data_IF_018794068986
#
_entry.id   IF_018794068986
#
_cell.length_a   1.000
_cell.length_b   1.000
_cell.length_c   1.000
_cell.angle_alpha   90.00
_cell.angle_beta   90.00
_cell.angle_gamma   90.00
#
_symmetry.space_group_name_H-M   'P 1'
#
loop_
_entity.id
_entity.type
_entity.pdbx_description
1 polymer ?
#
# COMPACT_ATOMS: atom_id res chain seq x y z
N UNK A 1 -8.88 -24.70 41.09
CA UNK A 1 -7.76 -24.08 39.80
C UNK A 1 -6.51 -23.50 40.42
N UNK A 2 -5.76 -22.45 39.40
CA UNK A 2 -4.68 -21.84 40.13
C UNK A 2 -4.61 -20.76 39.08
N UNK A 3 -4.09 -19.15 40.15
CA UNK A 3 -4.26 -17.99 39.17
C UNK A 3 -2.79 -17.27 39.63
N UNK A 4 -1.96 -17.17 38.37
CA UNK A 4 -0.62 -16.36 38.86
C UNK A 4 -1.00 -14.87 38.61
N UNK A 5 -0.40 -14.39 39.87
CA UNK A 5 -1.02 -12.52 39.85
C UNK A 5 0.29 -11.92 40.58
N UNK A 6 0.86 -10.93 39.51
CA UNK A 6 2.03 -10.29 40.12
C UNK A 6 1.64 -9.13 41.33
N UNK A 7 2.44 -9.18 42.22
CA UNK A 7 2.40 -8.17 43.25
C UNK A 7 3.19 -7.52 43.78
N UNK A 8 3.96 -6.40 43.71
CA UNK A 8 4.84 -5.69 43.73
C UNK A 8 6.07 -6.33 43.13
N UNK A 9 6.23 -6.58 41.84
CA UNK A 9 6.96 -7.34 41.12
C UNK A 9 7.21 -8.61 41.30
N UNK A 10 6.21 -9.40 42.16
CA UNK A 10 6.80 -11.06 42.40
C UNK A 10 5.40 -11.92 41.88
N UNK A 11 5.90 -12.62 41.47
CA UNK A 11 4.64 -13.27 41.04
C UNK A 11 4.29 -14.74 42.38
N UNK A 12 3.02 -14.45 42.55
CA UNK A 12 2.58 -15.15 43.59
C UNK A 12 1.17 -16.03 43.02
N UNK A 13 0.90 -17.27 43.41
CA UNK A 13 -0.22 -18.46 42.99
C UNK A 13 -1.27 -18.03 43.77
N UNK A 14 -2.76 -17.92 43.35
CA UNK A 14 -3.69 -18.20 44.25
C UNK A 14 -3.89 -19.06 44.22
N UNK A 15 -4.38 -20.39 44.88
CA UNK A 15 -4.71 -21.78 44.59
C UNK A 15 -5.99 -21.99 45.03
N UNK A 16 -6.69 -22.99 45.46
CA UNK A 16 -7.82 -23.10 45.37
C UNK A 16 -9.13 -22.19 44.87
N UNK A 17 -8.95 -21.86 43.91
CA UNK A 17 -10.27 -20.76 43.30
C UNK A 17 -10.56 -21.76 42.22
N UNK A 18 -11.80 -21.48 42.45
CA UNK A 18 -13.55 -21.96 41.71
C UNK A 18 -13.61 -20.85 40.40
N UNK A 19 -14.97 -21.30 39.46
CA UNK A 19 -15.21 -20.21 38.51
C UNK A 19 -16.13 -19.46 39.04
N UNK A 20 -16.98 -19.46 40.42
CA UNK A 20 -17.52 -18.31 41.12
C UNK A 20 -17.16 -17.59 41.75
N UNK A 21 -15.57 -17.91 41.73
CA UNK A 21 -14.53 -16.81 42.69
C UNK A 21 -14.58 -15.62 42.04
N UNK A 22 -15.18 -14.51 42.93
CA UNK A 22 -14.38 -13.24 42.57
C UNK A 22 -13.30 -12.60 42.73
N UNK A 23 -13.55 -11.85 41.59
CA UNK A 23 -12.14 -10.67 41.82
C UNK A 23 -11.80 -9.99 42.69
N UNK A 24 -12.69 -9.81 43.65
CA UNK A 24 -13.10 -9.33 45.11
C UNK A 24 -12.36 -9.77 46.14
N UNK A 25 -12.44 -11.47 46.05
CA UNK A 25 -12.22 -12.37 47.15
C UNK A 25 -10.46 -12.56 46.83
N UNK A 26 -10.39 -13.05 45.08
CA UNK A 26 -9.09 -13.07 45.10
C UNK A 26 -7.99 -11.70 45.31
N UNK A 27 -8.46 -10.78 45.48
CA UNK A 27 -8.02 -9.34 45.92
C UNK A 27 -7.40 -9.19 47.47
N UNK A 28 -8.64 -10.09 47.97
CA UNK A 28 -8.88 -9.74 49.89
C UNK A 28 -7.73 -10.87 50.16
N UNK A 29 -7.71 -11.66 49.47
CA UNK A 29 -6.90 -13.20 50.01
C UNK A 29 -5.36 -12.50 49.68
N UNK A 30 -5.33 -11.79 48.34
CA UNK A 30 -3.52 -11.42 47.93
C UNK A 30 -3.43 -10.03 48.89
N UNK A 31 -4.16 -9.23 49.41
CA UNK A 31 -3.84 -8.42 50.21
C UNK A 31 -3.59 -8.54 52.22
N UNK A 32 -4.61 -9.94 52.14
CA UNK A 32 -4.56 -10.73 53.45
C UNK A 32 -2.88 -11.44 53.66
N UNK A 33 -2.66 -11.86 52.77
CA UNK A 33 -1.51 -12.44 52.72
C UNK A 33 -0.08 -12.26 52.75
N UNK A 34 -0.50 -10.46 51.82
CA UNK A 34 0.86 -9.53 51.55
C UNK A 34 0.63 -8.77 53.22
N UNK A 35 -0.50 -9.14 54.20
CA UNK A 35 -0.50 -8.33 54.88
C UNK A 35 -0.37 -6.97 54.95
N UNK A 36 -0.66 -6.28 54.07
CA UNK A 36 -1.37 -5.17 53.80
C UNK A 36 -2.51 -4.89 53.11
N UNK A 37 -3.46 -4.03 54.03
CA UNK A 37 -4.75 -3.80 54.16
C UNK A 37 -4.84 -2.41 53.47
N UNK A 38 -5.61 -2.36 52.20
CA UNK A 38 -6.02 -1.32 50.98
C UNK A 38 -7.09 -1.33 50.30
N UNK A 39 -7.13 -0.26 49.30
CA UNK A 39 -8.22 -0.66 48.18
C UNK A 39 -6.67 -0.84 47.06
N UNK A 40 -7.62 -1.86 46.66
CA UNK A 40 -6.51 -2.65 45.51
C UNK A 40 -8.01 -2.99 43.90
N UNK A 41 -7.12 -2.73 42.74
CA UNK A 41 -7.97 -3.10 41.94
C UNK A 41 -6.98 -4.61 41.02
N UNK A 42 -7.46 -5.25 40.72
CA UNK A 42 -6.73 -6.53 39.75
C UNK A 42 -6.89 -5.99 38.51
N UNK A 43 -5.61 -6.10 37.88
CA UNK A 43 -5.43 -5.50 36.35
C UNK A 43 -4.64 -6.64 35.49
N UNK A 44 -6.05 -7.04 34.37
CA UNK A 44 -5.81 -8.28 33.64
C UNK A 44 -4.69 -7.87 32.19
N UNK A 45 -3.72 -8.37 31.67
CA UNK A 45 -3.19 -7.48 30.85
C UNK A 45 -2.88 -8.81 29.68
N UNK A 46 -3.24 -8.03 28.60
CA UNK A 46 -2.77 -9.04 27.43
C UNK A 46 -2.17 -8.11 26.28
N UNK A 47 -0.97 -8.85 26.21
CA UNK A 47 -0.16 -8.10 25.58
C UNK A 47 -0.10 -6.57 25.31
N UNK A 48 -0.47 -5.71 24.78
CA UNK A 48 -0.21 -4.36 24.95
C UNK A 48 -2.08 -3.42 25.23
N UNK A 49 -3.16 -4.60 26.05
CA UNK A 49 -4.02 -4.14 26.34
C UNK A 49 -3.97 -5.04 28.21
N UNK A 50 -4.37 -3.63 28.82
CA UNK A 50 -4.67 -3.46 30.08
C UNK A 50 -6.02 -3.72 30.96
N UNK A 51 -6.76 -4.48 31.30
CA UNK A 51 -7.69 -4.09 31.61
C UNK A 51 -8.24 -4.41 33.24
N UNK A 52 -8.98 -3.50 33.76
CA UNK A 52 -8.95 -3.83 35.14
C UNK A 52 -10.44 -4.51 35.44
N UNK A 53 -10.05 -5.33 36.11
CA UNK A 53 -11.73 -6.18 36.66
C UNK A 53 -12.30 -5.16 37.16
N UNK A 54 -13.93 -5.77 37.38
CA UNK A 54 -14.16 -5.39 38.36
C UNK A 54 -14.66 -5.71 39.56
N UNK A 55 -14.71 -5.84 40.58
CA UNK A 55 -15.27 -6.50 41.86
C UNK A 55 -15.78 -7.80 42.04
N UNK A 56 -17.32 -7.54 40.45
CA UNK A 56 -18.02 -8.72 40.77
C UNK A 56 -17.39 -9.49 39.75
N UNK A 57 -16.37 -9.03 39.10
CA UNK A 57 -16.60 -9.62 38.11
C UNK A 57 -15.56 -11.09 38.31
N UNK A 58 -15.51 -12.34 37.53
CA UNK A 58 -14.83 -13.37 38.08
C UNK A 58 -13.26 -13.90 37.10
N UNK A 59 -12.14 -13.85 37.78
CA UNK A 59 -11.04 -13.67 36.82
C UNK A 59 -10.83 -15.34 35.88
N UNK A 60 -11.09 -16.24 36.55
CA UNK A 60 -11.47 -17.27 35.87
C UNK A 60 -12.41 -17.47 34.70
N UNK A 61 -13.45 -16.85 35.00
CA UNK A 61 -14.75 -16.77 33.58
C UNK A 61 -13.74 -15.60 32.63
N UNK A 62 -12.94 -14.38 32.96
CA UNK A 62 -12.86 -13.51 32.27
C UNK A 62 -11.10 -14.43 31.82
N UNK A 63 -10.44 -15.60 32.38
CA UNK A 63 -9.92 -15.55 31.66
C UNK A 63 -10.58 -16.53 30.33
N UNK A 64 -11.54 -17.31 31.04
CA UNK A 64 -11.99 -18.43 29.93
C UNK A 64 -12.77 -18.15 28.70
N UNK A 65 -13.34 -16.61 28.68
CA UNK A 65 -13.09 -15.73 27.69
C UNK A 65 -12.49 -15.20 26.76
N UNK A 66 -10.80 -15.68 27.01
CA UNK A 66 -10.19 -15.08 26.22
C UNK A 66 -9.89 -16.55 24.99
N UNK A 67 -10.22 -17.47 25.67
CA UNK A 67 -9.91 -19.16 25.12
C UNK A 67 -8.61 -19.29 24.72
N UNK A 68 -7.93 -18.91 23.06
CA UNK A 68 -6.78 -19.48 23.00
C UNK A 68 -5.75 -18.76 23.56
N UNK A 69 -6.18 -17.46 23.85
CA UNK A 69 -5.14 -16.29 24.41
C UNK A 69 -4.88 -16.46 25.94
N UNK A 70 -5.81 -17.28 26.58
CA UNK A 70 -5.66 -17.33 28.33
C UNK A 70 -4.22 -17.98 28.62
N UNK A 71 -3.33 -18.36 28.33
CA UNK A 71 -2.05 -18.90 28.48
C UNK A 71 -1.40 -17.28 28.30
N UNK A 72 -1.64 -16.56 27.15
CA UNK A 72 -0.65 -15.26 27.64
C UNK A 72 -1.30 -14.12 28.90
N UNK A 73 -2.01 -14.24 29.35
CA UNK A 73 -2.61 -13.19 30.20
C UNK A 73 -1.67 -13.09 31.23
N UNK A 74 -2.08 -11.96 31.96
CA UNK A 74 -1.14 -12.02 33.05
C UNK A 74 -1.58 -10.80 33.83
N UNK A 75 -2.09 -11.91 35.48
CA UNK A 75 -3.04 -10.39 36.35
C UNK A 75 -1.90 -10.02 37.26
N UNK A 76 -2.21 -8.53 37.41
CA UNK A 76 -1.42 -7.61 38.53
C UNK A 76 -2.17 -7.38 39.44
N UNK A 77 -1.83 -7.34 40.73
CA UNK A 77 -2.40 -6.26 41.96
C UNK A 77 -1.98 -4.75 42.11
N UNK A 78 -2.71 -4.19 42.02
CA UNK A 78 -2.19 -2.58 42.18
C UNK A 78 -3.09 -1.90 43.05
N UNK A 79 -2.24 -1.17 43.87
CA UNK A 79 -2.88 -0.83 45.20
C UNK A 79 -3.32 0.83 44.48
N UNK A 80 -4.44 1.48 44.73
CA UNK A 80 -5.34 2.27 44.45
C UNK A 80 -5.53 3.34 45.70
N UNK A 81 -5.73 2.99 47.08
CA UNK A 81 -5.80 3.55 48.21
C UNK A 81 -4.69 3.91 49.18
N UNK A 82 -4.75 4.96 50.31
CA UNK A 82 -3.67 5.06 50.98
C UNK A 82 -3.70 4.19 52.15
N UNK A 83 -2.41 3.14 52.78
CA UNK A 83 -2.32 2.35 53.63
C UNK A 83 -2.40 3.32 55.41
N UNK A 84 -3.85 1.99 55.78
CA UNK A 84 -3.67 2.16 57.14
C UNK A 84 -2.48 1.58 58.16
N UNK A 85 -1.69 1.52 57.28
CA UNK A 85 -0.50 0.41 58.32
C UNK A 85 0.92 0.63 57.47
N UNK A 86 1.34 1.38 57.44
CA UNK A 86 3.17 2.35 57.37
C UNK A 86 3.31 3.08 58.01
N UNK A 87 4.11 2.72 59.06
CA UNK A 87 5.07 3.37 59.77
C UNK A 87 5.88 4.00 58.60
N UNK A 88 7.48 4.85 58.62
CA UNK A 88 8.27 6.02 58.29
C UNK A 88 9.53 4.62 57.68
N UNK A 89 9.51 3.79 56.23
CA UNK A 89 10.32 3.13 55.36
C UNK A 89 10.40 3.19 54.27
N UNK A 90 11.32 4.32 53.48
CA UNK A 90 12.24 4.20 52.25
C UNK A 90 11.74 3.78 51.08
N UNK A 91 11.57 4.67 50.00
CA UNK A 91 12.17 4.94 48.79
C UNK A 91 11.80 3.61 47.98
N UNK A 92 10.66 4.16 47.09
CA UNK A 92 10.60 3.99 45.67
C UNK A 92 10.48 4.90 44.63
N UNK A 93 11.49 5.29 43.68
CA UNK A 93 11.17 6.02 42.16
C UNK A 93 10.18 5.10 41.78
N UNK A 94 9.04 6.48 41.19
CA UNK A 94 9.54 6.69 39.68
C UNK A 94 7.59 7.32 39.11
N UNK A 95 8.01 8.34 38.59
CA UNK A 95 6.91 9.33 38.38
C UNK A 95 5.85 9.00 37.78
N UNK A 96 3.99 9.06 37.78
CA UNK A 96 3.62 9.03 36.84
C UNK A 96 2.93 10.45 36.07
N UNK A 97 2.37 10.69 35.26
CA UNK A 97 2.60 12.04 34.51
C UNK A 97 1.25 12.56 35.36
N UNK A 98 1.59 14.02 35.39
CA UNK A 98 -0.08 15.20 36.16
C UNK A 98 -0.92 15.13 34.43
N UNK A 99 -1.95 14.76 35.18
CA UNK A 99 -3.41 15.37 34.19
C UNK A 99 -3.41 16.18 33.70
N UNK A 100 -3.16 16.62 32.26
CA UNK A 100 -3.70 17.49 31.59
C UNK A 100 -5.31 17.94 32.38
N UNK A 101 -5.97 19.37 32.21
CA UNK A 101 -6.83 19.90 32.13
C UNK A 101 -7.84 19.46 30.65
N UNK A 102 -8.85 19.53 30.87
CA UNK A 102 -9.89 18.91 29.35
C UNK A 102 -10.28 20.16 29.13
N UNK A 103 -9.88 20.95 28.08
CA UNK A 103 -10.39 21.80 27.10
C UNK A 103 -12.36 21.17 26.68
N UNK A 104 -13.15 21.92 27.15
CA UNK A 104 -14.09 21.65 25.73
C UNK A 104 -14.14 22.35 24.70
N UNK A 105 -14.65 21.74 23.74
CA UNK A 105 -14.96 21.64 22.45
C UNK A 105 -15.75 22.93 21.47
N UNK A 106 -16.44 23.39 20.87
CA UNK A 106 -16.36 24.79 20.40
C UNK A 106 -17.89 24.73 19.61
N UNK A 107 -18.19 26.16 20.33
CA UNK A 107 -19.67 27.17 19.56
C UNK A 107 -19.51 28.11 18.88
N UNK A 108 -19.91 28.36 17.51
CA UNK A 108 -20.27 29.43 16.97
C UNK A 108 -20.83 30.83 17.38
N UNK A 109 -20.10 31.52 17.73
CA UNK A 109 -20.77 33.17 16.98
C UNK A 109 -20.49 34.31 16.76
N UNK A 110 -20.27 35.03 15.54
CA UNK A 110 -20.59 36.89 15.32
C UNK A 110 -19.75 37.85 16.07
N UNK A 111 -19.10 38.65 14.81
CA UNK A 111 -19.19 40.13 14.17
C UNK A 111 -18.50 41.02 15.08
N UNK A 112 -17.22 41.48 14.14
CA UNK A 112 -17.17 42.65 14.00
C UNK A 112 -16.53 43.57 14.85
N UNK A 113 -15.10 43.43 13.89
CA UNK A 113 -14.34 44.88 13.81
C UNK A 113 -13.08 45.30 15.06
N UNK A 114 -12.42 45.96 14.35
CA UNK A 114 -10.68 46.42 14.64
C UNK A 114 -10.58 47.02 15.60
N UNK A 115 -10.02 47.53 16.70
CA UNK A 115 -9.19 48.46 16.91
C UNK A 115 -7.84 48.64 17.94
N UNK A 116 -6.83 48.62 17.77
CA UNK A 116 -5.63 49.44 17.59
C UNK A 116 -5.11 49.19 19.53
N UNK A 117 -3.60 48.76 18.73
CA UNK A 117 -2.81 48.75 19.54
C UNK A 117 -2.38 50.01 21.02
N UNK A 118 -2.00 49.31 21.90
CA UNK A 118 -1.78 50.50 23.07
C UNK A 118 -0.49 49.68 23.90
N UNK A 119 0.18 50.45 23.34
CA UNK A 119 1.60 50.18 23.78
C UNK A 119 1.45 50.69 25.56
N UNK A 120 2.08 50.16 26.67
CA UNK A 120 2.80 50.72 27.70
C UNK A 120 4.31 50.68 27.87
N UNK A 121 4.40 51.57 27.92
CA UNK A 121 5.57 52.31 28.02
C UNK A 121 6.70 51.76 29.20
N UNK A 122 7.74 50.98 28.56
CA UNK A 122 9.04 51.00 29.52
C UNK A 122 9.65 52.06 30.66
N UNK A 123 9.66 51.11 31.79
CA UNK A 123 10.75 52.23 32.82
C UNK A 123 12.57 51.29 32.40
N UNK A 124 13.04 52.40 32.60
CA UNK A 124 14.26 51.74 32.33
C UNK A 124 15.49 51.21 32.78
N UNK A 125 16.47 50.65 32.50
CA UNK A 125 17.81 50.40 33.25
C UNK A 125 17.93 50.04 34.39
N UNK A 126 19.37 48.93 34.73
CA UNK A 126 20.40 48.62 33.58
C UNK A 126 21.04 47.12 35.18
N UNK A 127 21.26 46.34 34.09
CA UNK A 127 22.13 45.30 34.11
C UNK A 127 23.36 45.71 33.24
N UNK A 128 24.48 45.08 34.01
CA UNK A 128 25.46 44.78 32.86
C UNK A 128 25.94 43.54 33.04
N UNK A 129 25.73 42.51 32.63
CA UNK A 129 27.17 41.28 32.72
C UNK A 129 28.23 41.44 31.60
N UNK A 130 29.08 41.39 32.18
CA UNK A 130 30.64 41.06 31.30
C UNK A 130 30.80 40.02 30.34
N UNK A 131 31.06 40.73 29.50
CA UNK A 131 32.27 39.71 28.74
C UNK A 131 32.65 39.71 27.09
N UNK A 132 33.67 39.73 26.76
CA UNK A 132 34.89 39.44 25.92
C UNK A 132 34.93 40.39 24.24
N UNK A 133 35.64 41.60 24.17
CA UNK A 133 37.34 41.40 22.97
C UNK A 133 36.11 41.34 21.20
N UNK A 134 36.68 42.02 20.90
CA UNK A 134 37.70 41.96 19.61
C UNK A 134 38.22 43.71 19.18
N UNK A 135 39.56 43.86 19.21
CA UNK A 135 40.41 44.27 17.83
C UNK A 135 39.74 45.76 16.61
N UNK A 136 40.35 46.81 16.69
CA UNK A 136 41.22 47.19 15.91
C UNK A 136 41.65 48.51 16.13
N UNK A 137 43.02 48.81 16.36
CA UNK A 137 44.01 50.07 14.99
C UNK A 137 43.13 50.84 14.21
N UNK A 138 43.54 52.45 14.11
CA UNK A 138 44.54 52.92 14.60
C UNK A 138 44.25 54.30 13.79
N UNK A 139 44.94 55.83 14.28
CA UNK A 139 45.46 56.41 14.16
C UNK A 139 45.63 57.65 14.83
N UNK A 140 47.12 57.74 15.12
CA UNK A 140 48.49 58.27 15.11
C UNK A 140 47.43 60.11 15.12
N UNK A 141 47.61 60.86 15.88
CA UNK A 141 48.65 62.24 15.72
C UNK A 141 49.57 62.37 17.08
N UNK A 142 51.02 62.64 16.98
CA UNK A 142 51.99 63.11 18.03
C UNK A 142 53.65 62.53 17.57
N UNK A 143 54.66 63.85 17.17
CA UNK A 143 55.80 63.44 17.33
C UNK A 143 56.49 63.79 17.84
N UNK A 144 57.21 63.01 17.94
CA UNK A 144 58.84 62.75 18.53
C UNK A 144 59.54 63.58 19.36
N UNK A 145 60.18 63.38 20.64
CA UNK A 145 61.91 63.44 20.65
C UNK A 145 62.35 62.33 21.68
N UNK A 146 63.03 61.29 21.59
CA UNK A 146 64.64 61.60 21.66
C UNK A 146 65.04 61.44 22.73
N UNK A 147 65.58 60.97 23.54
CA UNK A 147 66.68 59.40 23.37
C UNK A 147 67.07 59.58 24.37
N UNK A 148 67.36 58.08 24.82
CA UNK A 148 68.47 57.72 25.84
C UNK A 148 69.65 58.60 25.54
N UNK A 149 70.66 58.24 27.37
CA UNK A 149 72.22 57.75 26.71
C UNK A 149 72.45 57.29 27.92
N UNK A 150 73.57 56.39 27.96
CA UNK A 150 74.15 55.89 29.16
C UNK A 150 75.77 57.39 28.77
N UNK A 151 76.58 57.28 29.65
CA UNK A 151 77.79 57.79 29.36
C UNK A 151 79.06 57.24 29.78
N UNK A 152 79.54 56.60 29.01
CA UNK A 152 81.65 56.92 28.78
C UNK A 152 81.67 57.67 28.01
N UNK A 153 82.85 58.98 27.97
CA UNK A 153 84.12 58.44 27.57
C UNK A 153 85.36 59.45 28.09
N UNK A 154 86.81 58.69 27.92
CA UNK A 154 87.79 59.64 27.45
C UNK A 154 87.94 59.01 25.38
N UNK A 155 89.05 59.94 24.75
CA UNK A 155 89.68 61.36 25.16
C UNK A 155 90.15 62.11 24.12
N UNK A 156 90.82 63.25 24.73
CA UNK A 156 91.81 64.32 23.81
C UNK A 156 91.23 65.24 23.62
N UNK A 157 91.27 66.58 23.67
CA UNK A 157 92.14 67.74 24.12
C UNK A 157 91.79 68.57 21.99
N UNK A 158 92.10 70.07 21.87
CA UNK A 158 93.01 70.68 23.25
C UNK A 158 92.25 71.80 23.29
N UNK A 159 92.62 72.70 24.57
CA UNK A 159 92.75 74.27 24.94
C UNK A 159 91.42 74.65 25.39
N UNK A 160 91.05 75.05 26.77
CA UNK A 160 91.73 75.78 27.65
C UNK A 160 91.42 75.38 29.16
N UNK A 161 92.81 75.45 30.35
CA UNK A 161 92.61 74.85 31.39
C UNK A 161 91.61 76.25 32.52
N UNK A 162 90.71 76.13 32.88
CA UNK A 162 90.59 76.34 34.51
C UNK A 162 89.88 75.19 35.25
N UNK A 163 89.90 75.24 36.50
CA UNK A 163 89.58 74.79 37.61
C UNK A 163 88.29 74.38 37.82
N UNK A 164 87.50 73.47 38.01
CA UNK A 164 86.13 73.57 38.71
C UNK A 164 86.10 74.08 40.02
N UNK A 165 85.28 75.09 40.71
CA UNK A 165 85.11 75.18 42.40
C UNK A 165 84.99 74.04 42.67
N UNK A 166 85.76 74.35 44.09
CA UNK A 166 84.80 73.01 45.36
C UNK A 166 83.30 74.04 45.54
N UNK A 167 82.30 73.03 45.32
CA UNK A 167 80.92 73.73 45.84
C UNK A 167 81.36 74.60 47.29
N UNK A 168 81.04 75.49 46.99
CA UNK A 168 81.33 76.59 48.05
C UNK A 168 80.78 76.19 49.49
N UNK A 169 80.67 76.42 50.85
CA UNK A 169 80.48 76.19 51.72
C UNK A 169 78.86 76.05 51.93
N UNK A 170 78.48 77.14 51.63
CA UNK A 170 77.20 78.08 51.24
C UNK A 170 76.41 76.82 50.08
N UNK A 171 77.11 76.02 48.99
CA UNK A 171 76.22 75.29 48.33
C UNK A 171 76.33 73.66 49.05
N UNK A 172 77.04 73.53 49.73
CA UNK A 172 76.92 72.42 50.56
C UNK A 172 75.93 72.34 52.12
N UNK A 173 75.93 73.48 52.58
CA UNK A 173 74.88 74.23 53.58
C UNK A 173 73.43 73.88 53.06
N UNK A 174 73.41 74.76 51.52
CA UNK A 174 72.00 74.20 50.97
C UNK A 174 71.08 72.90 50.75
N UNK A 175 72.21 71.64 50.46
CA UNK A 175 71.99 70.79 49.87
C UNK A 175 71.74 69.99 51.27
N UNK A 176 72.67 70.15 51.95
CA UNK A 176 72.41 69.71 53.92
C UNK A 176 70.96 70.10 54.11
N UNK A 177 70.58 71.66 53.84
CA UNK A 177 69.13 71.87 54.41
C UNK A 177 68.17 71.51 53.81
N UNK A 178 68.10 71.02 52.45
CA UNK A 178 67.22 70.45 51.26
C UNK A 178 67.24 69.03 51.55
N UNK A 179 68.37 68.36 51.82
CA UNK A 179 68.02 66.97 52.15
C UNK A 179 67.89 66.67 53.50
N UNK A 180 67.91 67.71 54.49
CA UNK A 180 66.95 67.49 55.69
C UNK A 180 65.48 67.49 55.36
N UNK A 181 65.12 68.76 55.36
CA UNK A 181 63.71 68.71 54.95
C UNK A 181 63.28 67.45 54.21
N UNK A 182 63.98 67.03 53.03
CA UNK A 182 63.59 65.84 52.14
C UNK A 182 63.16 65.04 53.35
N UNK A 183 64.03 64.74 54.52
CA UNK A 183 64.16 63.41 55.55
C UNK A 183 62.94 63.85 56.35
N UNK A 184 62.94 64.93 56.72
CA UNK A 184 61.70 65.55 57.74
C UNK A 184 60.28 65.14 56.55
N UNK A 185 59.93 64.82 55.65
CA UNK A 185 59.10 64.77 54.50
C UNK A 185 58.55 63.64 54.59
N UNK A 186 59.64 62.62 54.54
CA UNK A 186 59.66 60.75 54.45
C UNK A 186 59.53 60.77 56.05
N UNK A 187 60.03 60.99 56.89
CA UNK A 187 59.43 60.70 58.39
C UNK A 187 58.02 61.28 58.76
N UNK A 188 57.58 62.13 58.42
CA UNK A 188 55.88 62.13 58.72
C UNK A 188 55.48 61.73 57.60
N UNK A 189 55.89 60.93 56.11
CA UNK A 189 54.78 60.13 55.55
C UNK A 189 54.99 58.71 56.65
N UNK A 190 55.96 58.32 56.96
CA UNK A 190 56.22 56.83 57.37
C UNK A 190 55.25 57.23 58.69
N UNK A 191 55.88 57.81 59.84
CA UNK A 191 54.84 58.37 61.08
C UNK A 191 53.72 58.28 60.47
N UNK A 192 53.17 58.90 59.27
CA UNK A 192 51.38 59.05 59.29
C UNK A 192 50.89 57.60 58.38
N UNK A 193 51.72 56.82 57.71
CA UNK A 193 51.46 55.31 57.04
C UNK A 193 51.59 54.37 58.64
N UNK A 194 52.20 54.90 59.56
CA UNK A 194 52.53 53.65 61.44
C UNK A 194 51.05 54.46 61.49
N UNK A 195 50.67 55.41 61.69
CA UNK A 195 49.94 56.06 62.26
C UNK A 195 47.92 55.23 62.07
N UNK A 196 48.00 54.85 60.36
CA UNK A 196 47.69 54.52 59.86
C UNK A 196 47.42 52.49 60.28
N UNK A 197 48.57 52.22 59.95
CA UNK A 197 49.03 51.07 60.44
C UNK A 197 48.70 50.56 61.85
N UNK A 198 48.68 51.44 62.56
CA UNK A 198 48.63 51.11 64.04
C UNK A 198 46.44 51.49 64.43
N UNK A 199 45.93 52.14 63.47
CA UNK A 199 44.70 52.15 63.55
C UNK A 199 44.05 50.76 63.15
N UNK A 200 44.73 50.11 61.99
CA UNK A 200 44.16 49.02 61.62
C UNK A 200 44.96 47.97 62.61
N UNK A 201 45.67 47.94 63.15
CA UNK A 201 46.46 46.74 64.37
C UNK A 201 45.97 47.31 65.43
N UNK A 202 45.25 47.86 66.62
CA UNK A 202 45.24 48.52 67.08
C UNK A 202 43.86 47.97 68.11
N UNK A 203 44.03 46.79 68.89
CA UNK A 203 42.68 46.32 69.45
C UNK A 203 41.88 47.45 70.38
N UNK A 204 40.43 47.78 69.34
CA UNK A 204 39.44 48.48 69.76
C UNK A 204 39.96 48.91 71.16
N UNK A 205 40.02 50.34 71.21
CA UNK A 205 39.54 51.17 72.96
C UNK A 205 39.41 52.64 72.00
N UNK A 206 37.79 52.91 71.70
CA UNK A 206 36.89 53.79 71.55
C UNK A 206 35.56 53.62 72.23
N UNK A 207 35.31 54.93 72.95
CA UNK A 207 33.94 54.52 73.76
C UNK A 207 32.99 55.22 72.64
N UNK A 208 31.95 54.14 72.02
CA UNK A 208 31.04 54.03 71.26
C UNK A 208 30.24 52.55 70.89
N UNK A 209 28.85 52.17 70.92
CA UNK A 209 28.63 51.08 71.42
C UNK A 209 29.13 50.20 70.63
N UNK A 210 29.59 48.94 71.36
CA UNK A 210 29.97 47.68 70.82
C UNK A 210 31.25 47.47 69.93
N UNK A 211 32.18 47.34 70.39
CA UNK A 211 32.94 46.11 69.25
C UNK A 211 32.50 44.85 68.81
N UNK A 212 31.96 45.11 68.05
CA UNK A 212 31.79 43.67 67.15
C UNK A 212 32.71 42.44 67.27
N UNK A 213 32.47 41.60 68.29
CA UNK A 213 33.38 41.13 68.95
C UNK A 213 34.25 40.26 68.00
N UNK A 214 35.65 39.80 68.08
CA UNK A 214 36.30 38.91 66.86
C UNK A 214 34.94 37.38 66.66
N UNK A 215 34.64 37.22 67.65
CA UNK A 215 33.65 36.14 68.03
C UNK A 215 33.13 35.80 66.42
N UNK A 216 32.47 37.48 66.88
CA UNK A 216 31.12 37.74 65.86
C UNK A 216 31.38 37.53 64.38
N UNK A 217 31.97 37.82 64.08
CA UNK A 217 32.95 37.79 62.49
C UNK A 217 33.13 36.31 62.04
N UNK A 218 34.07 35.62 63.75
CA UNK A 218 34.61 34.32 63.16
C UNK A 218 32.92 33.36 62.65
N UNK A 219 31.97 33.52 63.72
CA UNK A 219 30.65 32.93 63.74
C UNK A 219 30.07 33.35 62.41
N UNK A 220 30.06 34.41 61.92
CA UNK A 220 29.88 34.83 60.59
C UNK A 220 30.57 33.72 59.23
N UNK A 221 31.42 34.20 59.90
CA UNK A 221 32.84 32.95 58.79
C UNK A 221 32.17 31.37 58.97
N UNK A 222 31.94 31.17 59.95
CA UNK A 222 31.52 29.80 60.50
C UNK A 222 29.96 29.77 59.24
N UNK A 223 29.32 30.45 59.55
CA UNK A 223 27.71 30.38 59.14
C UNK A 223 28.03 30.46 57.23
N UNK A 224 29.10 31.32 56.79
CA UNK A 224 29.06 31.42 55.47
C UNK A 224 29.18 30.18 55.36
N UNK A 225 30.73 29.81 55.90
CA UNK A 225 31.13 27.98 55.34
C UNK A 225 30.32 27.13 54.81
N UNK A 226 29.52 27.36 56.26
CA UNK A 226 28.60 26.19 56.61
C UNK A 226 27.39 26.46 55.19
N UNK A 227 27.00 27.66 54.78
CA UNK A 227 26.30 27.94 53.69
C UNK A 227 27.24 27.65 52.43
N UNK A 228 27.73 27.87 52.42
CA UNK A 228 29.10 27.88 50.84
C UNK A 228 28.68 25.89 50.99
N UNK A 229 28.98 25.26 51.70
CA UNK A 229 28.82 23.69 51.62
C UNK A 229 27.42 23.10 51.30
N UNK A 230 26.13 23.78 51.69
CA UNK A 230 25.03 23.37 51.47
C UNK A 230 24.40 23.38 50.38
N UNK A 231 25.46 25.14 50.10
CA UNK A 231 25.06 25.77 48.41
C UNK A 231 26.07 24.34 47.31
N UNK A 232 27.14 24.03 47.67
CA UNK A 232 27.85 22.91 46.93
C UNK A 232 26.76 21.51 46.89
N UNK A 233 26.44 20.91 48.24
CA UNK A 233 25.35 20.06 48.30
C UNK A 233 24.21 20.27 47.11
N UNK A 234 23.79 21.20 47.44
CA UNK A 234 22.56 21.75 46.28
C UNK A 234 22.79 21.87 44.90
N UNK A 235 24.03 22.66 44.19
CA UNK A 235 24.69 22.30 43.28
C UNK A 235 24.90 20.76 42.92
N UNK A 236 25.27 19.66 43.56
CA UNK A 236 25.59 18.79 43.02
C UNK A 236 24.26 17.68 43.13
N UNK A 237 23.42 18.55 43.58
CA UNK A 237 21.86 17.75 43.15
C UNK A 237 21.02 18.32 41.76
N UNK A 238 21.37 19.33 41.69
CA UNK A 238 20.52 19.90 40.58
C UNK A 238 21.63 19.57 39.28
N UNK A 239 23.21 19.52 39.33
CA UNK A 239 23.94 18.61 38.95
C UNK A 239 23.23 17.83 37.97
N UNK A 240 23.01 16.49 39.26
CA UNK A 240 22.47 15.03 39.18
C UNK A 240 21.37 14.83 38.15
N UNK A 241 20.10 15.92 38.64
CA UNK A 241 19.04 16.26 37.93
C UNK A 241 19.16 16.72 36.53
N UNK A 242 20.15 17.92 36.43
CA UNK A 242 20.41 18.26 34.77
C UNK A 242 20.51 17.01 33.57
N UNK A 243 21.64 16.17 34.33
CA UNK A 243 21.98 14.57 33.78
C UNK A 243 20.92 13.68 33.51
N UNK A 244 19.64 13.46 34.68
CA UNK A 244 18.89 12.74 34.60
C UNK A 244 18.07 13.09 33.42
N UNK A 245 17.42 14.09 33.34
CA UNK A 245 17.08 15.45 32.70
C UNK A 245 17.35 15.11 31.41
N UNK A 246 18.98 15.07 30.77
CA UNK A 246 19.75 14.78 29.83
C UNK A 246 19.36 13.50 29.08
N UNK A 247 19.43 12.38 29.49
CA UNK A 247 19.08 11.33 29.61
C UNK A 247 17.41 10.77 29.57
N UNK A 248 16.64 11.46 30.04
CA UNK A 248 15.38 11.39 29.38
C UNK A 248 15.26 11.92 27.96
N UNK A 249 15.71 12.97 27.82
CA UNK A 249 15.17 13.39 26.76
C UNK A 249 16.29 12.58 25.31
N UNK A 250 17.39 12.46 25.45
CA UNK A 250 17.65 11.35 24.76
C UNK A 250 16.95 9.92 24.50
N UNK A 251 16.53 9.37 25.75
CA UNK A 251 15.42 8.42 25.46
C UNK A 251 14.75 8.93 24.60
N UNK A 252 13.78 9.98 25.50
CA UNK A 252 12.64 10.51 24.18
C UNK A 252 12.79 10.61 22.78
N UNK A 253 13.93 11.23 22.51
CA UNK A 253 14.28 11.11 20.73
C UNK A 253 14.48 9.89 20.45
N UNK A 254 15.45 9.05 21.14
CA UNK A 254 15.24 7.73 20.55
C UNK A 254 13.77 7.25 20.18
N UNK A 255 12.66 7.39 21.04
CA UNK A 255 11.43 6.27 21.26
C UNK A 255 11.02 7.43 19.96
N UNK A 256 10.96 8.66 19.92
CA UNK A 256 10.50 9.26 18.80
C UNK A 256 10.97 8.92 17.18
N UNK A 257 12.15 8.18 17.24
CA UNK A 257 12.78 8.41 16.07
C UNK A 257 12.33 6.85 15.92
N UNK A 258 12.17 5.67 17.30
CA UNK A 258 11.49 4.39 16.63
C UNK A 258 10.17 4.95 16.45
N UNK A 259 9.20 5.52 16.71
CA UNK A 259 8.00 5.87 16.22
C UNK A 259 7.83 6.73 14.93
N UNK A 260 8.89 7.54 14.58
CA UNK A 260 8.92 7.45 12.95
C UNK A 260 9.16 6.69 12.18
N UNK A 261 10.02 5.96 12.47
CA UNK A 261 10.10 4.12 11.74
C UNK A 261 8.84 3.53 11.70
N UNK A 262 8.35 3.62 12.98
CA UNK A 262 6.85 2.29 12.92
C UNK A 262 5.89 3.04 11.83
N UNK A 263 5.81 4.70 11.86
CA UNK A 263 5.08 5.37 11.44
C UNK A 263 5.10 5.22 9.67
N UNK A 264 6.37 4.86 9.22
CA UNK A 264 7.27 4.84 7.95
C UNK A 264 7.10 3.61 7.01
N UNK A 265 6.59 2.54 8.11
CA UNK A 265 6.67 0.89 7.96
C UNK A 265 4.82 0.94 7.69
N UNK A 266 4.02 1.39 8.50
CA UNK A 266 2.84 1.54 8.46
C UNK A 266 2.27 2.41 7.14
N UNK A 267 2.96 3.40 6.68
CA UNK A 267 2.76 4.13 5.12
C UNK A 267 3.24 2.89 4.38
N UNK A 268 3.82 2.15 4.19
CA UNK A 268 4.35 1.42 2.77
C UNK A 268 3.48 0.06 3.35
N UNK A 269 3.49 -0.52 4.81
CA UNK A 269 2.18 -1.22 5.03
C UNK A 269 0.59 -0.64 3.59
N UNK A 270 0.54 -0.17 4.15
CA UNK A 270 -0.39 0.66 3.47
C UNK A 270 -0.53 1.02 2.00
N UNK A 271 1.05 1.53 1.66
CA UNK A 271 0.92 1.59 -0.16
C UNK A 271 0.39 0.26 -0.79
N UNK A 272 1.24 -0.75 -0.22
CA UNK A 272 1.26 -2.40 -0.68
C UNK A 272 -0.13 -2.70 -0.60
N UNK A 273 -0.69 -2.44 0.56
CA UNK A 273 -2.73 -2.87 0.43
C UNK A 273 -3.26 -2.31 -0.59
N UNK A 274 -2.78 -1.01 -0.82
CA UNK A 274 -3.40 -0.32 -2.20
C UNK A 274 -3.43 -0.78 -3.54
N UNK A 275 -1.94 -1.40 -3.12
CA UNK A 275 -1.51 -2.12 -4.68
C UNK A 275 -1.93 -3.37 -4.78
N UNK A 276 -1.92 -4.10 -3.86
CA UNK A 276 -3.11 -5.31 -4.31
C UNK A 276 -4.60 -4.98 -4.09
N UNK A 277 -5.27 -3.82 -3.15
CA UNK A 277 -6.28 -3.54 -3.55
C UNK A 277 -7.00 -3.37 -5.35
N UNK A 278 -5.77 -2.16 -5.75
CA UNK A 278 -6.02 -2.22 -7.41
C UNK A 278 -5.99 -3.00 -7.97
N UNK A 279 -4.91 -3.77 -7.53
CA UNK A 279 -4.65 -5.16 -8.75
C UNK A 279 -6.04 -5.96 -8.33
N UNK A 280 -6.59 -6.11 -7.43
CA UNK A 280 -7.37 -7.58 -6.75
C UNK A 280 -8.62 -6.53 -7.83
N UNK A 281 -8.84 -5.10 -7.83
CA UNK A 281 -9.77 -4.89 -8.15
C UNK A 281 -10.16 -4.59 -9.93
N UNK A 282 -8.61 -4.42 -10.46
CA UNK A 282 -8.57 -4.95 -12.08
C UNK A 282 -8.88 -6.35 -12.07
N UNK A 283 -8.52 -7.19 -11.55
CA UNK A 283 -8.53 -8.51 -12.10
C UNK A 283 -9.91 -8.86 -11.76
N UNK A 284 -10.81 -8.49 -10.60
CA UNK A 284 -11.94 -8.45 -10.83
C UNK A 284 -12.78 -8.07 -11.93
N UNK A 285 -12.58 -6.78 -12.58
CA UNK A 285 -12.84 -6.03 -13.67
C UNK A 285 -12.71 -7.37 -15.02
N UNK A 286 -11.57 -7.74 -15.29
CA UNK A 286 -11.12 -8.63 -15.85
C UNK A 286 -12.28 -9.75 -15.99
N UNK A 287 -12.23 -10.40 -14.75
CA UNK A 287 -13.38 -11.82 -14.79
C UNK A 287 -14.53 -11.19 -14.99
N UNK A 288 -15.01 -9.85 -14.67
CA UNK A 288 -16.56 -9.99 -15.33
C UNK A 288 -16.29 -9.79 -16.64
N UNK A 289 -15.57 -9.33 -17.18
CA UNK A 289 -15.31 -8.78 -19.11
C UNK A 289 -15.53 -10.09 -19.80
N UNK A 290 -13.86 -11.07 -18.86
CA UNK A 290 -14.15 -12.19 -19.32
C UNK A 290 -15.68 -13.71 -19.35
N UNK A 291 -16.27 -13.16 -18.15
CA UNK A 291 -17.93 -14.18 -18.19
C UNK A 291 -18.49 -13.41 -18.90
N UNK A 292 -18.61 -11.78 -19.16
CA UNK A 292 -19.66 -11.72 -20.17
C UNK A 292 -19.24 -11.99 -21.53
N UNK A 293 -18.09 -12.22 -21.88
CA UNK A 293 -17.76 -12.58 -23.22
C UNK A 293 -17.69 -13.72 -23.59
N UNK A 294 -17.60 -14.73 -22.42
CA UNK A 294 -18.04 -16.18 -22.26
C UNK A 294 -19.57 -16.75 -22.43
N UNK A 295 -20.72 -15.42 -21.77
CA UNK A 295 -21.84 -15.17 -21.92
C UNK A 295 -22.09 -14.55 -23.17
N UNK A 296 -21.68 -13.98 -24.21
CA UNK A 296 -21.99 -13.47 -25.53
C UNK A 296 -21.45 -14.44 -26.47
N UNK A 297 -20.60 -15.51 -25.66
CA UNK A 297 -19.85 -16.46 -26.85
C UNK A 297 -21.14 -17.85 -26.12
N UNK A 298 -21.59 -17.54 -25.28
CA UNK A 298 -23.03 -18.72 -25.34
C UNK A 298 -24.39 -18.08 -26.27
N UNK A 299 -24.07 -17.28 -27.26
CA UNK A 299 -24.62 -17.00 -28.33
C UNK A 299 -24.72 -18.27 -29.21
N UNK A 300 -23.77 -19.49 -29.40
CA UNK A 300 -23.79 -20.17 -30.22
C UNK A 300 -25.03 -21.08 -29.64
N UNK A 301 -25.98 -21.17 -29.03
CA UNK A 301 -27.05 -22.11 -28.72
C UNK A 301 -28.03 -21.38 -29.80
N UNK A 302 -28.40 -20.40 -30.08
CA UNK A 302 -29.25 -19.63 -30.95
C UNK A 302 -28.75 -20.34 -31.85
N UNK A 303 -27.42 -19.90 -32.56
CA UNK A 303 -27.13 -20.24 -33.74
C UNK A 303 -26.96 -21.63 -34.24
N UNK A 304 -26.49 -22.82 -33.22
CA UNK A 304 -26.81 -24.15 -33.26
C UNK A 304 -28.09 -24.62 -33.28
N UNK A 305 -29.21 -23.91 -32.67
CA UNK A 305 -30.71 -24.36 -32.57
C UNK A 305 -30.99 -23.95 -34.34
N UNK A 306 -30.33 -22.96 -34.97
CA UNK A 306 -30.65 -22.63 -36.00
C UNK A 306 -30.31 -23.26 -37.34
N UNK A 307 -28.72 -24.00 -36.99
CA UNK A 307 -27.81 -25.37 -37.73
C UNK A 307 -28.40 -26.33 -37.53
N UNK A 308 -29.38 -26.98 -36.62
CA UNK A 308 -30.51 -27.84 -36.56
C UNK A 308 -31.39 -28.21 -36.84
N UNK A 309 -31.51 -26.34 -37.17
CA UNK A 309 -32.87 -26.73 -37.90
C UNK A 309 -32.88 -26.74 -39.28
N UNK A 310 -31.91 -25.69 -39.73
CA UNK A 310 -31.16 -26.39 -41.19
C UNK A 310 -31.07 -27.82 -41.63
N UNK A 311 -29.84 -28.59 -40.78
CA UNK A 311 -30.27 -29.62 -40.91
C UNK A 311 -31.08 -30.97 -41.16
N UNK A 312 -32.44 -30.86 -40.10
CA UNK A 312 -33.22 -31.21 -40.14
C UNK A 312 -34.42 -31.04 -41.06
N UNK A 313 -33.98 -29.52 -41.81
CA UNK A 313 -34.81 -29.06 -43.40
C UNK A 313 -34.15 -29.89 -44.13
N UNK A 314 -33.05 -29.87 -44.49
CA UNK A 314 -32.17 -30.66 -45.41
C UNK A 314 -32.48 -32.30 -45.23
N UNK A 315 -32.44 -32.96 -44.48
CA UNK A 315 -33.14 -34.56 -43.93
C UNK A 315 -33.84 -34.33 -44.84
N UNK A 316 -35.60 -33.62 -44.50
CA UNK A 316 -36.91 -33.92 -44.74
C UNK A 316 -36.68 -33.63 -46.43
N UNK A 317 -35.72 -32.54 -46.74
CA UNK A 317 -36.30 -32.48 -48.58
C UNK A 317 -34.98 -34.26 -49.10
N UNK A 318 -33.83 -34.56 -48.48
CA UNK A 318 -33.58 -35.86 -48.73
C UNK A 318 -34.08 -36.59 -48.83
N UNK A 319 -35.28 -37.13 -47.82
CA UNK A 319 -36.15 -37.91 -47.43
C UNK A 319 -37.13 -38.00 -48.55
N UNK A 320 -37.70 -36.73 -49.16
CA UNK A 320 -38.49 -36.35 -50.32
C UNK A 320 -38.04 -36.84 -51.31
N UNK A 321 -36.87 -36.33 -51.55
CA UNK A 321 -36.05 -36.72 -52.86
C UNK A 321 -35.59 -38.29 -53.30
N UNK A 322 -35.70 -38.98 -51.94
CA UNK A 322 -35.61 -40.96 -51.64
C UNK A 322 -36.80 -41.02 -52.05
N UNK A 323 -37.76 -40.52 -51.96
CA UNK A 323 -39.11 -40.97 -51.99
C UNK A 323 -39.43 -41.08 -53.63
N UNK A 324 -39.00 -39.88 -54.11
CA UNK A 324 -39.37 -38.81 -55.61
C UNK A 324 -38.34 -40.42 -56.11
N UNK A 325 -37.17 -40.56 -56.08
CA UNK A 325 -36.67 -41.14 -56.62
C UNK A 325 -37.44 -43.12 -56.52
N UNK A 326 -37.53 -43.17 -55.60
CA UNK A 326 -38.06 -44.58 -55.45
C UNK A 326 -39.77 -44.61 -56.65
N UNK A 327 -40.12 -43.56 -56.53
CA UNK A 327 -41.50 -43.64 -57.22
C UNK A 327 -40.82 -43.73 -58.79
N UNK A 328 -39.68 -43.20 -59.25
CA UNK A 328 -38.83 -42.93 -60.39
C UNK A 328 -38.48 -44.65 -60.59
N UNK A 329 -38.15 -45.32 -60.05
CA UNK A 329 -37.75 -46.60 -59.98
C UNK A 329 -38.65 -47.42 -60.43
N UNK A 330 -39.98 -47.17 -59.67
CA UNK A 330 -41.06 -48.24 -59.93
C UNK A 330 -41.52 -47.91 -60.91
N UNK A 331 -41.70 -46.66 -61.49
CA UNK A 331 -41.79 -46.62 -62.92
C UNK A 331 -40.87 -46.63 -63.82
N UNK A 332 -39.97 -46.93 -63.59
CA UNK A 332 -38.66 -47.39 -64.73
C UNK A 332 -38.93 -49.06 -64.80
N UNK A 333 -39.20 -49.86 -63.60
CA UNK A 333 -39.28 -51.06 -63.50
C UNK A 333 -40.72 -51.44 -64.47
N UNK A 334 -41.67 -50.28 -64.34
CA UNK A 334 -42.94 -50.92 -65.23
C UNK A 334 -42.76 -50.92 -66.41
N UNK A 335 -42.24 -49.59 -67.10
CA UNK A 335 -41.72 -49.29 -68.44
C UNK A 335 -40.57 -50.67 -69.03
N UNK A 336 -39.75 -50.95 -68.25
CA UNK A 336 -39.00 -52.34 -68.62
C UNK A 336 -39.59 -53.75 -68.60
N UNK A 337 -40.71 -53.48 -67.53
CA UNK A 337 -41.61 -55.16 -68.05
C UNK A 337 -42.77 -54.53 -69.30
N UNK A 338 -42.98 -53.66 -69.24
CA UNK A 338 -43.97 -53.40 -70.73
C UNK A 338 -42.97 -53.58 -71.73
N UNK A 339 -41.79 -53.27 -72.05
CA UNK A 339 -40.93 -52.86 -72.94
C UNK A 339 -40.30 -54.95 -73.30
N UNK A 340 -40.17 -55.53 -71.90
CA UNK A 340 -39.95 -56.79 -72.23
C UNK A 340 -41.31 -57.29 -72.86
N UNK A 341 -42.66 -56.94 -72.87
CA UNK A 341 -43.98 -57.99 -72.92
C UNK A 341 -44.07 -57.44 -74.53
N UNK A 342 -43.73 -55.85 -74.73
CA UNK A 342 -43.30 -55.83 -76.29
C UNK A 342 -42.41 -56.48 -77.03
N UNK A 343 -41.23 -56.86 -76.33
CA UNK A 343 -40.71 -57.55 -77.05
C UNK A 343 -40.61 -59.12 -77.18
N UNK A 344 -41.30 -59.94 -76.26
CA UNK A 344 -42.09 -61.10 -76.34
C UNK A 344 -43.29 -61.06 -77.61
N UNK A 345 -43.86 -60.26 -77.66
CA UNK A 345 -44.65 -59.89 -78.89
C UNK A 345 -43.93 -60.16 -80.07
N UNK A 346 -42.90 -58.87 -80.24
CA UNK A 346 -42.44 -59.05 -81.61
C UNK A 346 -41.52 -59.97 -82.25
N UNK A 347 -41.32 -61.13 -81.36
CA UNK A 347 -40.29 -62.68 -81.09
C UNK A 347 -41.69 -63.54 -81.70
N UNK A 348 -42.89 -63.41 -80.73
CA UNK A 348 -44.02 -64.19 -81.59
C UNK A 348 -44.43 -64.04 -82.52
N UNK A 349 -44.85 -62.72 -83.14
CA UNK A 349 -44.88 -62.24 -84.39
C UNK A 349 -43.48 -62.28 -85.61
N UNK A 350 -42.51 -62.55 -84.94
CA UNK A 350 -41.61 -63.18 -85.84
C UNK A 350 -41.68 -64.32 -86.49
N UNK A 351 -41.95 -65.61 -84.96
CA UNK A 351 -42.43 -66.75 -85.44
C UNK A 351 -43.12 -66.94 -86.38
N UNK A 352 -44.74 -66.26 -86.22
CA UNK A 352 -45.52 -66.46 -86.98
C UNK A 352 -45.22 -66.20 -88.80
N UNK A 353 -44.41 -64.76 -88.78
CA UNK A 353 -44.19 -64.22 -90.20
C UNK A 353 -43.29 -65.50 -90.54
N UNK A 354 -42.19 -65.75 -89.43
CA UNK A 354 -41.33 -67.41 -90.65
C UNK A 354 -42.26 -68.27 -90.48
N UNK A 355 -43.10 -68.55 -90.08
CA UNK A 355 -44.27 -69.80 -90.12
C UNK A 355 -44.70 -69.54 -91.83
N UNK A 356 -45.57 -68.32 -92.18
CA UNK A 356 -45.88 -67.48 -93.30
C UNK A 356 -45.00 -68.01 -94.48
N UNK A 357 -43.96 -67.42 -94.58
CA UNK A 357 -42.64 -66.92 -94.95
C UNK A 357 -42.71 -68.49 -95.86
N UNK A 358 -42.31 -69.63 -94.77
CA UNK A 358 -42.66 -71.19 -94.86
C UNK A 358 -43.31 -71.67 -95.72
N UNK A 359 -44.37 -71.62 -95.19
CA UNK A 359 -45.64 -71.99 -96.07
C UNK A 359 -45.52 -71.35 -97.20
N UNK A 360 -45.39 -70.08 -97.74
CA UNK A 360 -45.44 -69.24 -98.74
C UNK A 360 -44.03 -70.15 -99.88
N UNK A 361 -42.99 -70.39 -98.90
CA UNK A 361 -41.86 -71.12 -99.65
C UNK A 361 -42.78 -72.51 -100.24
N UNK A 362 -43.56 -73.22 -99.56
CA UNK A 362 -44.12 -74.83 -99.74
C UNK A 362 -44.97 -74.39 -100.45
N UNK A 363 -45.51 -73.16 -100.89
CA UNK A 363 -46.33 -72.84 -102.32
C UNK A 363 -46.06 -72.69 -103.01
N UNK A 364 -44.91 -72.05 -103.67
CA UNK A 364 -44.48 -71.70 -104.31
C UNK A 364 -43.18 -73.18 -104.76
N UNK A 365 -42.88 -73.88 -104.33
CA UNK A 365 -42.05 -75.13 -104.74
C UNK A 365 -43.11 -76.52 -104.42
N UNK A 366 -44.13 -76.36 -104.57
CA UNK A 366 -44.99 -77.58 -104.78
C UNK A 366 -45.76 -77.65 -105.89
N UNK A 367 -45.81 -78.99 -106.99
CA UNK A 367 -46.05 -79.04 -108.09
C UNK A 367 -48.10 -79.19 -107.86
N UNK A 368 -48.60 -79.10 -108.47
CA UNK A 368 -50.12 -79.31 -108.54
C UNK A 368 -50.11 -80.46 -109.79
N UNK A 369 -51.51 -81.31 -109.54
CA UNK A 369 -52.86 -80.71 -110.26
C UNK A 369 -53.49 -81.46 -109.35
N UNK A 370 -55.16 -81.07 -109.89
CA UNK A 370 -55.66 -80.46 -110.83
C UNK A 370 -57.50 -80.17 -109.93
N UNK A 371 -58.30 -79.22 -110.62
CA UNK A 371 -59.86 -79.34 -110.65
C UNK A 371 -60.41 -79.28 -109.34
N UNK A 372 -61.72 -78.57 -109.06
CA UNK A 372 -62.48 -77.15 -109.38
C UNK A 372 -63.22 -76.53 -108.75
N UNK A 373 -64.15 -75.70 -109.56
CA UNK A 373 -65.47 -74.89 -108.64
C UNK A 373 -65.07 -73.77 -107.84
N UNK A 374 -65.49 -72.59 -108.95
CA UNK A 374 -66.95 -71.62 -108.59
C UNK A 374 -66.75 -70.73 -107.58
N UNK A 375 -66.23 -69.91 -107.21
CA UNK A 375 -66.21 -68.32 -107.10
C UNK A 375 -68.31 -68.44 -107.08
N UNK A 376 -68.20 -68.77 -105.60
CA UNK A 376 -70.09 -67.38 -105.31
C UNK A 376 -70.38 -68.36 -103.86
N UNK A 377 -70.96 -67.35 -103.09
CA UNK A 377 -71.85 -68.16 -101.58
C UNK A 377 -70.77 -68.49 -100.64
N UNK A 378 -70.23 -67.77 -99.61
CA UNK A 378 -71.32 -67.42 -98.59
C UNK A 378 -71.21 -65.92 -98.21
N UNK A 379 -70.90 -64.94 -98.93
CA UNK A 379 -71.69 -63.98 -98.84
C UNK A 379 -72.83 -63.76 -97.59
N UNK A 380 -73.18 -64.86 -96.58
CA UNK A 380 -74.05 -64.65 -95.28
C UNK A 380 -73.24 -65.17 -93.98
N UNK A 381 -71.86 -64.36 -93.77
CA UNK A 381 -71.35 -64.25 -92.34
C UNK A 381 -71.40 -63.14 -92.19
N UNK A 382 -71.67 -61.85 -92.76
CA UNK A 382 -71.52 -60.23 -92.23
C UNK A 382 -72.45 -60.15 -90.92
N UNK A 383 -73.33 -60.80 -90.53
CA UNK A 383 -74.27 -61.02 -89.68
C UNK A 383 -74.48 -61.43 -88.40
N UNK A 384 -73.01 -61.56 -87.74
CA UNK A 384 -72.84 -62.04 -86.36
C UNK A 384 -71.30 -61.38 -85.90
N UNK A 385 -70.78 -59.89 -86.16
CA UNK A 385 -70.47 -59.42 -84.79
C UNK A 385 -70.22 -57.95 -84.78
N UNK A 386 -71.45 -57.34 -84.65
CA UNK A 386 -71.43 -56.51 -83.66
C UNK A 386 -70.82 -55.24 -83.75
N UNK A 387 -72.03 -54.62 -84.18
CA UNK A 387 -72.38 -53.42 -82.62
C UNK A 387 -71.24 -52.46 -82.20
N UNK A 388 -71.17 -51.12 -82.65
CA UNK A 388 -70.70 -50.45 -82.31
C UNK A 388 -69.43 -50.28 -83.00
N UNK A 389 -69.38 -48.86 -83.55
CA UNK A 389 -69.93 -47.69 -83.72
C UNK A 389 -69.69 -46.76 -84.88
N UNK A 390 -71.17 -46.26 -84.87
CA UNK A 390 -70.81 -44.67 -86.28
C UNK A 390 -70.95 -43.46 -84.92
N UNK A 391 -70.18 -42.15 -85.05
CA UNK A 391 -70.53 -41.19 -84.84
C UNK A 391 -71.57 -40.64 -85.90
N UNK A 392 -72.01 -39.70 -85.84
CA UNK A 392 -71.60 -37.98 -85.06
C UNK A 392 -72.89 -37.51 -84.58
N UNK A 393 -72.94 -36.41 -83.50
CA UNK A 393 -73.18 -35.02 -83.06
C UNK A 393 -72.69 -34.16 -82.12
N UNK A 394 -72.51 -33.15 -81.90
CA UNK A 394 -71.93 -31.93 -82.53
C UNK A 394 -71.42 -30.78 -82.33
N UNK A 395 -70.82 -29.92 -81.92
CA UNK A 395 -70.96 -28.48 -81.52
C UNK A 395 -70.77 -28.07 -80.44
N UNK A 396 -70.05 -26.98 -79.82
CA UNK A 396 -69.70 -26.04 -80.59
C UNK A 396 -68.70 -24.87 -79.63
N UNK A 397 -67.59 -24.40 -80.69
CA UNK A 397 -67.16 -23.19 -80.40
C UNK A 397 -66.34 -22.36 -79.43
N UNK A 398 -64.99 -22.17 -79.40
CA UNK A 398 -63.99 -21.45 -80.11
C UNK A 398 -63.64 -20.21 -79.99
N UNK A 399 -62.02 -19.86 -80.37
CA UNK A 399 -61.62 -18.60 -80.38
C UNK A 399 -60.15 -18.76 -80.70
N UNK A 400 -59.68 -18.54 -81.84
CA UNK A 400 -58.36 -17.77 -82.37
C UNK A 400 -57.23 -17.18 -81.97
N UNK A 401 -55.61 -17.97 -82.59
CA UNK A 401 -54.62 -16.91 -81.77
C UNK A 401 -53.36 -17.26 -82.66
N UNK A 402 -52.93 -17.46 -83.73
CA UNK A 402 -51.60 -17.83 -84.63
C UNK A 402 -50.25 -17.78 -83.71
N UNK A 403 -49.56 -19.16 -84.51
CA UNK A 403 -48.09 -18.16 -84.93
C UNK A 403 -47.18 -19.88 -84.81
N UNK A 404 -47.08 -20.31 -86.05
CA UNK A 404 -45.67 -20.87 -86.36
C UNK A 404 -45.16 -22.27 -85.67
N UNK A 405 -45.53 -23.53 -86.16
CA UNK A 405 -44.43 -24.30 -87.43
C UNK A 405 -42.82 -24.28 -86.52
N UNK A 406 -42.22 -25.60 -86.68
CA UNK A 406 -41.85 -26.32 -86.61
C UNK A 406 -41.05 -27.23 -85.43
N UNK A 407 -41.54 -28.84 -85.63
CA UNK A 407 -41.13 -30.21 -84.79
C UNK A 407 -40.70 -30.63 -85.54
N UNK A 408 -40.25 -31.60 -85.19
CA UNK A 408 -38.32 -31.56 -84.65
C UNK A 408 -37.26 -32.77 -85.84
N UNK A 409 -36.38 -33.29 -85.31
CA UNK A 409 -36.24 -34.58 -85.03
C UNK A 409 -34.62 -34.39 -84.18
N UNK A 410 -34.98 -35.21 -83.18
CA UNK A 410 -33.76 -36.02 -82.43
C UNK A 410 -33.43 -37.23 -83.31
N UNK A 411 -32.09 -37.85 -82.73
CA UNK A 411 -31.55 -38.45 -80.99
C UNK A 411 -30.57 -38.79 -80.45
N UNK A 412 -30.65 -38.72 -79.02
CA UNK A 412 -29.73 -39.55 -78.58
C UNK A 412 -28.30 -39.24 -78.10
N UNK A 413 -27.99 -39.04 -76.58
CA UNK A 413 -27.28 -39.24 -75.63
C UNK A 413 -25.42 -39.68 -76.26
N UNK A 414 -24.76 -38.79 -74.79
CA UNK A 414 -23.67 -39.19 -74.67
C UNK A 414 -23.34 -37.68 -73.51
N UNK A 415 -22.85 -38.40 -72.08
CA UNK A 415 -21.92 -37.51 -71.56
C UNK A 415 -22.36 -36.24 -71.11
N UNK A 416 -22.73 -36.62 -69.63
CA UNK A 416 -22.17 -35.68 -68.37
C UNK A 416 -20.84 -35.74 -68.77
N UNK A 417 -20.01 -34.25 -68.62
CA UNK A 417 -19.08 -33.50 -67.54
C UNK A 417 -18.97 -31.95 -67.33
N UNK A 418 -19.49 -31.45 -66.88
CA UNK A 418 -19.61 -30.18 -66.72
C UNK A 418 -17.95 -30.06 -65.82
N UNK A 419 -16.79 -29.30 -66.18
CA UNK A 419 -15.85 -28.53 -65.51
C UNK A 419 -16.01 -26.82 -65.55
N UNK A 420 -16.46 -26.09 -64.58
CA UNK A 420 -15.74 -24.50 -64.87
C UNK A 420 -14.03 -24.39 -64.24
N UNK A 421 -13.17 -23.73 -64.63
CA UNK A 421 -12.59 -23.28 -63.61
C UNK A 421 -12.71 -21.93 -63.96
N UNK A 422 -13.07 -21.33 -62.58
CA UNK A 422 -12.74 -20.19 -62.23
C UNK A 422 -12.44 -19.91 -60.72
N UNK A 423 -11.95 -19.36 -60.28
CA UNK A 423 -11.78 -18.64 -59.22
C UNK A 423 -10.88 -19.12 -57.68
N UNK A 424 -9.50 -19.01 -57.52
CA UNK A 424 -8.60 -18.88 -57.08
C UNK A 424 -9.16 -18.34 -55.54
N UNK A 425 -9.07 -18.85 -54.12
CA UNK A 425 -8.45 -18.25 -52.91
C UNK A 425 -8.93 -19.04 -51.77
N UNK A 426 -8.49 -19.98 -51.54
CA UNK A 426 -8.30 -20.63 -49.96
C UNK A 426 -7.37 -19.65 -49.06
N UNK A 427 -8.42 -19.05 -48.12
CA UNK A 427 -7.54 -18.60 -46.65
C UNK A 427 -7.10 -20.12 -46.35
N UNK A 428 -6.05 -20.48 -45.73
CA UNK A 428 -5.45 -21.42 -44.98
C UNK A 428 -4.92 -20.57 -43.67
N UNK A 429 -5.62 -20.58 -42.33
CA UNK A 429 -4.90 -21.12 -41.35
C UNK A 429 -3.73 -21.81 -41.10
N UNK A 430 -2.51 -21.15 -39.76
CA UNK A 430 -1.65 -21.91 -39.18
C UNK A 430 -0.88 -23.49 -39.79
N UNK A 431 0.27 -22.35 -39.51
CA UNK A 431 1.00 -23.29 -38.25
C UNK A 431 3.15 -22.86 -38.66
N UNK A 432 3.46 -22.53 -37.85
CA UNK A 432 5.02 -22.45 -37.83
C UNK A 432 5.49 -23.52 -37.61
N UNK A 433 6.42 -23.45 -38.61
CA UNK A 433 7.92 -24.31 -37.82
C UNK A 433 9.25 -23.57 -37.94
N UNK A 434 10.04 -23.97 -36.38
CA UNK A 434 11.18 -23.53 -36.43
C UNK A 434 12.00 -23.73 -37.57
N UNK A 435 12.86 -23.19 -37.84
CA UNK A 435 14.18 -22.93 -38.04
C UNK A 435 14.91 -22.09 -38.09
N UNK A 436 15.98 -21.81 -37.10
CA UNK A 436 17.29 -21.29 -37.60
C UNK A 436 18.05 -20.45 -38.27
N UNK A 437 18.20 -19.28 -38.12
CA UNK A 437 19.50 -18.47 -38.91
C UNK A 437 20.52 -17.78 -37.53
N UNK A 438 21.67 -17.78 -37.89
CA UNK A 438 22.79 -17.05 -36.81
C UNK A 438 23.27 -16.24 -37.05
N UNK A 439 24.01 -15.62 -36.76
CA UNK A 439 24.66 -14.29 -37.14
C UNK A 439 24.61 -12.74 -37.04
N UNK A 440 24.85 -12.17 -36.41
CA UNK A 440 26.32 -12.03 -35.99
C UNK A 440 26.19 -10.37 -34.91
N UNK A 441 27.38 -10.09 -33.95
CA UNK A 441 28.05 -9.03 -33.35
C UNK A 441 27.27 -7.76 -33.41
N UNK A 442 27.29 -7.01 -31.87
CA UNK A 442 28.92 -6.54 -31.27
C UNK A 442 28.53 -6.16 -30.42
N UNK A 443 29.41 -6.28 -29.29
CA UNK A 443 29.52 -5.98 -27.58
C UNK A 443 29.65 -4.55 -28.30
N UNK A 444 29.61 -3.60 -27.46
CA UNK A 444 30.37 -2.38 -26.31
C UNK A 444 29.73 -2.00 -25.29
#
# INVERSE_FOLDING_TARGET
MELKVWVDGVVRVVCGLSEDTSCQDVVIALAQAIGQTGRYILIQRLRDTERQLLATEKPLESLAKLGQHGGEVQFFLRRTGPSSSDGPSSKQDRPSPPSLPKHPEPELSKRSQPKKALTFNLGPSTSPRTKAKLLKRSARDSPEQRASPSPSPSPVSPHALSPLPSPSKEEVIRNVFQQQERLRAMEAQLEALERESHTWERPYSSPCPSPVPHAHVQEEMNTLELAARRNQAELAHEQFWEEELEAEVERERVMRRKLGELHATLDDCGRRLHDFSVRSAQLEQEIRRESQEEGRANGPEESLDAIKAELQSRENQRTELEEQLSETDKALGKAESLMQDKQDELEELNKELRQCNLQQFIQQTGVLPAHAHSRTELREQLEQLELAHLLPDGYRNGGLGAAHTETPPRPTAKQFLGHPRNLQNPLVSSLNPEVVTSRESSWR
#
